data_IF_957182930787
#
_entry.id   IF_957182930787
#
_cell.length_a   1.000
_cell.length_b   1.000
_cell.length_c   1.000
_cell.angle_alpha   90.00
_cell.angle_beta   90.00
_cell.angle_gamma   90.00
#
_symmetry.space_group_name_H-M   'P 1'
#
loop_
_entity.id
_entity.type
_entity.pdbx_description
1 polymer ?
#
# COMPACT_ATOMS: atom_id res chain seq x y z
N UNK A 1 -4.11 -15.13 21.68
CA UNK A 1 -4.55 -16.01 20.62
C UNK A 1 -3.77 -17.71 21.11
N UNK A 2 -4.49 -19.16 20.86
CA UNK A 2 -3.92 -20.47 20.75
C UNK A 2 -2.84 -20.45 20.48
N UNK A 3 -1.59 -20.73 21.17
CA UNK A 3 -0.42 -21.15 21.13
C UNK A 3 -0.02 -22.39 19.96
N UNK A 4 -1.05 -23.39 19.98
CA UNK A 4 -1.14 -24.45 19.40
C UNK A 4 -1.54 -24.15 18.12
N UNK A 5 -2.38 -23.69 17.58
CA UNK A 5 -2.98 -22.94 16.04
C UNK A 5 -2.21 -22.32 16.13
N UNK A 6 -1.30 -21.46 16.06
CA UNK A 6 -0.25 -20.60 15.78
C UNK A 6 0.84 -21.56 14.85
N UNK A 7 1.47 -22.95 15.82
CA UNK A 7 2.51 -23.99 15.90
C UNK A 7 1.80 -24.59 14.76
N UNK A 8 0.61 -25.21 14.53
CA UNK A 8 0.18 -26.00 13.25
C UNK A 8 0.08 -25.05 12.49
N UNK A 9 -0.31 -23.70 12.04
CA UNK A 9 0.20 -22.93 11.12
C UNK A 9 1.60 -22.96 10.52
N UNK A 10 2.69 -22.97 11.23
CA UNK A 10 4.16 -22.89 11.21
C UNK A 10 4.57 -24.12 10.56
N UNK A 11 3.91 -25.20 10.97
CA UNK A 11 4.16 -26.21 10.86
C UNK A 11 3.87 -26.71 8.82
N UNK A 12 2.43 -26.16 8.72
CA UNK A 12 1.96 -26.34 7.36
C UNK A 12 3.16 -25.29 6.47
N UNK A 13 3.49 -23.58 6.72
CA UNK A 13 4.26 -22.77 6.00
C UNK A 13 5.78 -23.70 5.74
N UNK A 14 6.02 -24.23 6.61
CA UNK A 14 7.50 -25.34 7.09
C UNK A 14 7.05 -26.43 5.57
N UNK A 15 6.14 -27.28 6.06
CA UNK A 15 5.82 -28.04 4.85
C UNK A 15 5.61 -27.88 3.17
N UNK A 16 5.17 -26.49 3.11
CA UNK A 16 5.16 -25.65 1.99
C UNK A 16 6.94 -25.12 1.54
N UNK A 17 7.74 -25.06 2.20
CA UNK A 17 8.45 -24.90 2.53
C UNK A 17 9.17 -23.36 2.01
N UNK A 18 8.13 -22.40 3.15
CA UNK A 18 8.28 -21.04 3.18
C UNK A 18 9.16 -20.71 4.01
N UNK A 19 10.40 -20.11 4.58
CA UNK A 19 11.30 -19.87 5.31
C UNK A 19 10.69 -18.63 6.48
N UNK A 20 9.63 -18.69 6.53
CA UNK A 20 8.73 -17.46 7.21
C UNK A 20 8.25 -18.36 8.46
N UNK A 21 7.75 -17.69 9.62
CA UNK A 21 7.40 -17.91 10.77
C UNK A 21 6.38 -17.18 11.49
N UNK A 22 5.31 -17.33 11.81
CA UNK A 22 4.17 -16.43 12.24
C UNK A 22 4.34 -15.90 13.87
N UNK A 23 4.38 -15.32 14.42
CA UNK A 23 4.93 -14.83 15.88
C UNK A 23 3.43 -14.05 16.35
N UNK A 24 3.02 -14.05 17.02
CA UNK A 24 2.28 -13.03 17.77
C UNK A 24 3.13 -11.66 18.57
N UNK A 25 2.66 -10.62 18.62
CA UNK A 25 3.13 -9.66 19.27
C UNK A 25 2.21 -8.63 19.71
N UNK A 26 1.84 -8.18 21.15
CA UNK A 26 0.70 -7.55 21.70
C UNK A 26 -0.86 -8.59 20.80
N UNK A 27 -1.15 -7.32 20.13
CA UNK A 27 -2.63 -7.77 19.52
C UNK A 27 -2.53 -8.03 17.75
N UNK A 28 -1.44 -8.13 17.39
CA UNK A 28 -1.06 -8.25 15.67
C UNK A 28 -0.30 -9.84 15.62
N UNK A 29 -0.17 -10.08 14.26
CA UNK A 29 0.03 -11.02 13.98
C UNK A 29 1.70 -10.66 12.94
N UNK A 30 2.48 -11.08 13.46
CA UNK A 30 3.57 -10.84 13.01
C UNK A 30 4.80 -12.01 11.59
N UNK A 31 5.20 -11.68 10.88
CA UNK A 31 5.37 -12.28 9.80
C UNK A 31 7.55 -12.22 10.19
N UNK A 32 8.19 -13.26 10.63
CA UNK A 32 9.71 -13.46 10.75
C UNK A 32 10.35 -14.47 10.27
N UNK A 33 11.28 -14.47 9.57
CA UNK A 33 12.65 -14.77 8.43
C UNK A 33 13.50 -13.76 7.76
N UNK A 34 14.09 -14.78 7.22
CA UNK A 34 15.02 -14.02 5.86
C UNK A 34 14.43 -12.99 5.21
N UNK A 35 14.92 -11.73 5.06
CA UNK A 35 14.24 -10.69 4.17
C UNK A 35 15.44 -10.06 3.90
N UNK A 36 15.16 -9.60 2.46
CA UNK A 36 16.08 -8.47 1.75
C UNK A 36 16.12 -7.01 2.91
N UNK A 37 17.27 -6.71 2.38
CA UNK A 37 17.29 -5.38 3.39
C UNK A 37 16.67 -3.96 3.23
N UNK A 38 15.90 -3.63 3.65
CA UNK A 38 15.15 -2.59 3.44
C UNK A 38 15.70 -1.31 3.12
N UNK A 39 15.44 -0.88 1.88
CA UNK A 39 15.78 0.04 1.23
C UNK A 39 16.42 1.75 2.26
N UNK A 40 15.41 1.82 3.25
CA UNK A 40 15.80 2.74 4.24
C UNK A 40 16.96 2.13 5.23
N UNK A 41 17.43 0.81 5.23
CA UNK A 41 18.45 0.08 5.76
C UNK A 41 19.65 0.03 5.25
N UNK A 42 21.25 1.20 6.18
CA UNK A 42 22.16 1.06 5.50
C UNK A 42 22.82 -0.44 5.44
N UNK A 43 22.13 -1.45 5.15
CA UNK A 43 22.66 -3.39 5.72
C UNK A 43 22.55 -3.36 4.48
N UNK A 44 23.75 -4.23 3.79
CA UNK A 44 23.83 -4.66 2.37
C UNK A 44 23.60 -5.93 2.41
N UNK A 45 23.09 -7.18 2.66
CA UNK A 45 22.71 -8.62 3.04
C UNK A 45 21.46 -8.64 3.25
N UNK A 46 20.64 -9.88 3.05
CA UNK A 46 19.63 -10.66 3.73
C UNK A 46 19.68 -10.69 5.62
N UNK A 47 18.97 -10.44 5.91
CA UNK A 47 18.54 -10.89 7.89
C UNK A 47 17.33 -11.36 8.20
N UNK A 48 17.25 -11.65 9.29
CA UNK A 48 16.51 -11.79 10.25
C UNK A 48 15.61 -10.67 10.38
N UNK A 49 14.57 -10.36 9.48
CA UNK A 49 13.65 -9.36 9.74
C UNK A 49 12.27 -9.99 10.25
N UNK A 50 11.73 -8.42 10.80
CA UNK A 50 9.96 -9.03 11.22
C UNK A 50 9.39 -7.77 10.40
N UNK A 51 8.41 -8.33 9.81
CA UNK A 51 7.18 -7.49 8.88
C UNK A 51 6.05 -7.99 9.76
N UNK A 52 5.58 -6.54 9.68
CA UNK A 52 4.26 -6.08 10.96
C UNK A 52 3.12 -6.22 10.01
N UNK A 53 2.30 -7.66 9.79
CA UNK A 53 0.75 -7.57 9.19
C UNK A 53 0.03 -6.62 9.37
N UNK A 54 -0.29 -6.26 10.61
CA UNK A 54 -1.40 -4.80 10.78
C UNK A 54 -2.41 -5.80 10.96
N UNK A 55 -2.50 -7.32 10.77
CA UNK A 55 -3.58 -8.20 11.00
C UNK A 55 -3.95 -8.78 12.20
N UNK A 56 -5.23 -8.57 13.27
CA UNK A 56 -5.30 -8.74 14.95
C UNK A 56 -5.21 -10.51 14.81
N UNK A 57 -4.45 -10.66 16.25
CA UNK A 57 -4.54 -12.08 16.91
C UNK A 57 -5.52 -12.76 16.94
N UNK A 58 -6.83 -12.76 15.98
CA UNK A 58 -8.18 -13.58 15.60
C UNK A 58 -7.96 -14.61 14.93
N UNK A 59 -8.67 -15.78 14.81
CA UNK A 59 -8.75 -16.99 14.30
C UNK A 59 -8.83 -16.71 12.81
N UNK A 60 -9.17 -15.87 12.65
CA UNK A 60 -9.53 -15.38 10.47
C UNK A 60 -8.16 -14.50 10.61
N UNK A 61 -7.90 -13.90 10.94
CA UNK A 61 -6.30 -13.16 10.95
C UNK A 61 -5.04 -14.00 10.98
N UNK A 62 -5.33 -15.42 11.84
CA UNK A 62 -4.42 -16.11 11.52
C UNK A 62 -4.10 -16.61 9.98
N UNK A 63 -5.17 -16.99 9.57
CA UNK A 63 -6.04 -17.74 8.66
C UNK A 63 -5.31 -16.48 7.13
N UNK A 64 -5.06 -15.56 7.24
CA UNK A 64 -5.11 -14.27 6.47
C UNK A 64 -3.41 -14.13 6.46
N UNK A 65 -3.14 -13.99 7.54
CA UNK A 65 -1.79 -14.09 8.11
C UNK A 65 -0.89 -15.24 7.33
N UNK A 66 -1.41 -16.45 7.52
CA UNK A 66 -0.94 -17.69 6.63
C UNK A 66 -0.98 -17.36 5.39
N UNK A 67 -1.96 -16.81 4.61
CA UNK A 67 -1.91 -16.32 3.03
C UNK A 67 -1.32 -15.73 2.59
N UNK A 68 -0.92 -14.17 3.39
CA UNK A 68 0.36 -12.99 3.32
C UNK A 68 1.88 -14.23 3.20
N UNK A 69 1.89 -15.25 4.25
CA UNK A 69 3.08 -15.71 4.33
C UNK A 69 3.41 -16.54 3.01
N UNK A 70 2.19 -16.92 2.64
CA UNK A 70 2.50 -18.08 1.29
C UNK A 70 2.85 -17.09 -0.16
N UNK A 71 2.27 -15.93 0.01
CA UNK A 71 2.83 -14.90 -1.31
C UNK A 71 3.74 -14.39 -1.05
N UNK A 72 4.51 -13.83 0.15
CA UNK A 72 5.79 -13.15 0.59
C UNK A 72 6.67 -14.42 0.65
N UNK A 73 6.51 -15.84 0.85
CA UNK A 73 7.15 -16.81 0.46
C UNK A 73 7.35 -17.17 -1.56
N UNK A 74 6.55 -17.47 -1.85
CA UNK A 74 6.75 -17.06 -3.22
C UNK A 74 7.49 -16.06 -4.33
N UNK A 75 6.83 -14.83 -3.66
CA UNK A 75 7.76 -13.48 -4.13
C UNK A 75 9.44 -13.42 -3.58
N UNK A 76 9.54 -14.12 -2.57
CA UNK A 76 10.94 -14.75 -2.04
C UNK A 76 11.95 -15.27 -2.93
N UNK A 77 10.98 -16.33 -3.18
CA UNK A 77 11.63 -17.72 -4.08
C UNK A 77 11.53 -17.36 -5.94
N UNK A 78 11.04 -16.31 -5.93
CA UNK A 78 10.68 -15.57 -7.25
C UNK A 78 11.97 -14.65 -7.38
N UNK A 79 12.26 -13.67 -6.28
CA UNK A 79 13.40 -12.80 -6.20
C UNK A 79 12.42 -11.37 -6.79
N UNK A 80 11.30 -10.75 -6.51
CA UNK A 80 10.57 -10.55 -7.12
C UNK A 80 9.91 -9.55 -6.13
N UNK A 81 10.35 -10.06 -4.73
CA UNK A 81 10.18 -9.12 -3.31
C UNK A 81 10.13 -8.01 -3.78
N UNK A 82 9.28 -6.74 -3.40
CA UNK A 82 9.69 -5.66 -3.16
C UNK A 82 8.58 -5.12 -1.91
N UNK A 83 9.01 -4.38 -1.27
CA UNK A 83 8.79 -3.83 0.24
C UNK A 83 7.84 -2.86 -0.17
N UNK A 84 6.84 -2.82 1.15
CA UNK A 84 5.77 -1.83 0.73
C UNK A 84 6.25 -0.75 0.57
N UNK A 85 6.18 0.19 -0.03
CA UNK A 85 6.33 1.74 0.43
C UNK A 85 5.87 2.46 1.89
N UNK A 86 7.17 2.70 2.70
CA UNK A 86 6.89 3.57 3.55
C UNK A 86 6.60 4.42 3.58
N UNK A 87 4.87 4.29 4.23
CA UNK A 87 4.14 6.22 4.24
C UNK A 87 5.38 6.66 4.72
N UNK A 88 6.19 7.45 3.43
CA UNK A 88 6.15 8.99 3.31
C UNK A 88 5.60 9.69 4.32
N UNK A 89 6.42 9.98 5.47
CA UNK A 89 5.35 11.29 6.59
C UNK A 89 5.46 12.30 5.77
N UNK A 90 4.16 12.73 6.28
CA UNK A 90 3.48 13.81 5.28
C UNK A 90 4.34 15.10 5.74
N UNK A 91 4.66 16.16 5.11
CA UNK A 91 5.29 17.12 5.67
C UNK A 91 4.68 17.66 6.23
N UNK A 92 5.42 18.52 7.76
CA UNK A 92 4.67 18.96 8.80
C UNK A 92 4.32 20.26 8.42
N UNK A 93 3.67 21.01 9.13
CA UNK A 93 3.14 22.40 8.75
C UNK A 93 4.60 23.39 8.68
N UNK A 94 5.85 23.28 9.43
CA UNK A 94 7.34 23.51 9.37
C UNK A 94 7.10 23.12 8.01
N UNK A 95 7.08 22.02 7.22
CA UNK A 95 7.76 22.21 5.90
C UNK A 95 6.88 22.73 4.92
N UNK A 96 5.98 22.68 5.22
CA UNK A 96 4.92 24.00 4.49
C UNK A 96 4.88 25.06 4.88
N UNK A 97 5.40 25.72 5.77
CA UNK A 97 5.60 27.50 6.00
C UNK A 97 6.99 27.56 5.50
N UNK A 98 8.31 26.53 5.40
CA UNK A 98 9.47 26.98 4.64
C UNK A 98 9.44 26.70 3.18
N UNK A 99 8.73 26.07 2.78
CA UNK A 99 8.55 25.81 1.16
C UNK A 99 7.60 26.88 0.69
N UNK A 100 6.61 27.41 1.62
CA UNK A 100 6.24 28.74 1.33
C UNK A 100 6.41 29.97 1.19
N UNK A 101 7.69 29.87 2.51
CA UNK A 101 8.75 31.40 2.03
C UNK A 101 9.35 30.99 1.19
N UNK A 102 9.91 30.23 0.72
CA UNK A 102 11.51 29.57 -0.72
C UNK A 102 10.41 30.29 -1.31
N UNK A 103 9.04 29.92 -1.94
CA UNK A 103 8.24 30.80 -3.22
C UNK A 103 7.97 32.22 -2.85
N UNK A 104 7.78 32.75 -2.18
CA UNK A 104 7.77 34.04 -1.52
C UNK A 104 9.16 34.70 -1.90
N UNK A 105 10.65 34.17 -1.94
CA UNK A 105 11.85 34.52 -2.07
C UNK A 105 12.74 34.74 -3.07
N UNK A 106 11.79 34.55 -3.84
CA UNK A 106 12.44 34.86 -5.58
C UNK A 106 12.37 36.16 -5.84
N UNK A 107 13.43 37.18 -5.91
CA UNK A 107 13.58 38.46 -6.74
C UNK A 107 13.62 38.02 -8.06
N UNK A 108 12.61 38.36 -8.86
CA UNK A 108 12.29 38.72 -9.86
C UNK A 108 11.02 38.67 -11.01
N UNK A 109 10.50 37.94 -10.37
CA UNK A 109 9.06 37.46 -10.78
C UNK A 109 8.22 38.63 -10.11
N UNK A 110 7.35 39.83 -10.43
CA UNK A 110 5.86 40.35 -10.41
C UNK A 110 5.24 39.31 -9.72
N UNK A 111 4.56 39.23 -9.06
CA UNK A 111 3.58 38.70 -8.34
C UNK A 111 2.08 38.70 -9.24
N UNK A 112 1.72 37.90 -10.36
CA UNK A 112 0.30 37.75 -10.82
C UNK A 112 -0.39 36.62 -9.74
N UNK A 113 -0.58 36.89 -8.65
CA UNK A 113 -1.80 36.03 -8.12
C UNK A 113 -2.84 35.67 -9.01
N UNK A 114 -3.37 34.37 -9.23
CA UNK A 114 -4.16 33.92 -10.54
C UNK A 114 -5.13 34.60 -9.36
N UNK A 115 -6.74 35.91 -9.74
CA UNK A 115 -7.32 35.92 -9.74
C UNK A 115 -8.20 34.98 -8.91
N UNK A 116 -9.05 34.75 -7.61
CA UNK A 116 -9.36 33.85 -7.15
C UNK A 116 -10.84 33.90 -7.62
N UNK A 117 -11.16 33.38 -9.11
CA UNK A 117 -12.39 33.56 -9.90
C UNK A 117 -13.32 32.55 -9.05
N UNK A 118 -14.96 32.99 -8.91
CA UNK A 118 -15.30 31.92 -8.35
C UNK A 118 -15.33 30.71 -9.14
N UNK A 119 -14.95 29.53 -8.36
CA UNK A 119 -15.28 28.21 -8.70
C UNK A 119 -16.31 27.87 -8.89
N UNK A 120 -16.23 27.88 -10.22
CA UNK A 120 -17.47 27.03 -11.45
C UNK A 120 -16.90 25.77 -11.30
N UNK A 121 -18.29 24.96 -10.84
CA UNK A 121 -18.47 23.79 -10.95
C UNK A 121 -18.83 23.57 -12.21
N UNK A 122 -17.77 23.18 -13.25
CA UNK A 122 -18.25 22.76 -14.47
C UNK A 122 -17.49 21.23 -14.79
N UNK A 123 -18.43 20.33 -15.32
CA UNK A 123 -17.73 19.07 -15.64
C UNK A 123 -18.19 18.02 -14.58
N UNK A 124 -19.13 18.17 -14.82
CA UNK A 124 -20.63 16.74 -14.69
C UNK A 124 -20.09 16.27 -15.81
N UNK A 125 -19.32 14.77 -15.98
CA UNK A 125 -18.94 14.11 -16.83
C UNK A 125 -19.93 13.03 -17.09
N UNK A 126 -20.73 13.38 -18.46
CA UNK A 126 -21.22 12.39 -18.45
C UNK A 126 -20.69 11.08 -19.09
N UNK A 127 -21.21 10.13 -18.23
CA UNK A 127 -20.74 8.89 -18.98
C UNK A 127 -21.06 8.35 -19.79
N UNK A 128 -20.20 8.76 -21.23
CA UNK A 128 -21.19 8.49 -22.24
C UNK A 128 -20.78 6.35 -22.13
N UNK A 129 -21.57 5.62 -22.06
CA UNK A 129 -21.38 4.16 -22.16
C UNK A 129 -22.04 4.41 -23.39
N UNK A 130 -20.52 4.09 -24.55
CA UNK A 130 -20.78 3.51 -25.65
C UNK A 130 -20.93 2.20 -25.61
N UNK A 131 -21.80 2.04 -25.22
CA UNK A 131 -22.95 0.14 -25.45
C UNK A 131 -22.82 0.54 -27.24
N UNK A 132 -21.51 -0.66 -27.80
CA UNK A 132 -21.88 -1.27 -29.08
C UNK A 132 -23.15 -1.94 -29.39
N UNK A 133 -23.59 -1.49 -30.12
CA UNK A 133 -24.09 -2.40 -31.20
C UNK A 133 -25.48 -2.97 -31.18
N UNK A 134 -26.66 -2.24 -31.73
CA UNK A 134 -27.51 -2.80 -32.63
C UNK A 134 -28.23 -1.37 -33.19
N UNK A 135 -28.39 -1.94 -34.44
CA UNK A 135 -29.64 -0.82 -35.09
C UNK A 135 -30.85 -1.76 -35.02
N UNK A 136 -31.87 -0.84 -35.02
CA UNK A 136 -32.67 -0.57 -36.03
C UNK A 136 -33.79 0.25 -35.59
N UNK A 137 -34.06 1.20 -36.60
CA UNK A 137 -35.21 2.06 -36.97
C UNK A 137 -36.38 2.85 -36.12
N UNK A 138 -36.69 4.01 -36.37
CA UNK A 138 -37.72 4.45 -36.74
C UNK A 138 -38.79 5.37 -36.31
N UNK A 139 -39.14 6.34 -36.81
CA UNK A 139 -40.64 6.94 -36.13
C UNK A 139 -40.45 7.83 -35.41
N UNK A 140 -39.93 9.48 -35.85
CA UNK A 140 -40.93 10.31 -36.57
C UNK A 140 -41.45 11.21 -35.56
N UNK A 141 -41.77 12.65 -35.67
CA UNK A 141 -42.43 13.74 -35.16
C UNK A 141 -44.15 13.20 -35.04
N UNK A 142 -44.33 13.59 -33.95
CA UNK A 142 -45.56 14.27 -34.08
C UNK A 142 -46.07 15.01 -32.59
#
# INVERSE_FOLDING_TARGET
MDPRLIAAANYRLKEGGIGLKIEVLGSSFWLRGTLPPKPSSGKGHPYQQRYGTGIPANPIGLRHAESIAKEMGAQLTMGTWRWPEERKQDPTAGDWVERFAATTSTPGRGMLLPPLGPRTISGSTAICLKTGSLALRCCQCW
#
